data_IF_752518105045
#
_entry.id   IF_752518105045
#
_cell.length_a   1.000
_cell.length_b   1.000
_cell.length_c   1.000
_cell.angle_alpha   90.00
_cell.angle_beta   90.00
_cell.angle_gamma   90.00
#
_symmetry.space_group_name_H-M   'P 1'
#
loop_
_entity.id
_entity.type
_entity.pdbx_description
1 polymer ?
#
# COMPACT_ATOMS: atom_id res chain seq x y z
N UNK A 1 20.35 29.39 -2.46
CA UNK A 1 20.62 28.78 -3.63
C UNK A 1 21.67 27.72 -3.41
N UNK A 2 21.00 26.73 -2.92
CA UNK A 2 21.18 25.08 -1.64
C UNK A 2 21.82 24.31 -2.50
N UNK A 3 22.54 23.99 -3.37
CA UNK A 3 23.20 22.65 -4.22
C UNK A 3 23.27 21.61 -3.27
N UNK A 4 22.76 20.68 -2.99
CA UNK A 4 22.71 19.19 -2.11
C UNK A 4 23.74 18.13 -3.00
N UNK A 5 24.81 17.98 -2.51
CA UNK A 5 25.63 17.11 -3.10
C UNK A 5 26.06 16.24 -2.24
N UNK A 6 25.15 14.85 -2.97
CA UNK A 6 25.65 13.85 -2.36
C UNK A 6 26.32 12.51 -2.80
N UNK A 7 27.41 12.33 -2.34
CA UNK A 7 28.59 11.97 -2.13
C UNK A 7 28.23 10.20 -2.44
N UNK A 8 27.21 10.08 -3.96
CA UNK A 8 26.95 8.67 -4.40
C UNK A 8 28.58 7.15 -3.75
N UNK A 9 27.45 6.09 -2.78
CA UNK A 9 28.13 4.83 -3.14
C UNK A 9 26.31 4.03 -2.78
N UNK A 10 26.14 3.70 -4.40
CA UNK A 10 25.17 2.82 -4.33
C UNK A 10 23.89 2.52 -3.53
N UNK A 11 23.00 3.33 -4.04
CA UNK A 11 21.38 3.80 -3.99
C UNK A 11 20.95 3.22 -5.17
N UNK A 12 20.82 1.96 -5.62
CA UNK A 12 19.63 1.41 -6.63
C UNK A 12 19.00 1.51 -6.99
N UNK A 13 17.83 2.19 -6.44
CA UNK A 13 16.56 2.89 -6.53
C UNK A 13 16.23 4.23 -5.84
N UNK A 14 16.52 5.35 -6.50
CA UNK A 14 16.03 6.81 -5.74
C UNK A 14 14.55 7.00 -6.71
N UNK A 15 14.10 6.12 -6.90
CA UNK A 15 12.39 6.01 -7.55
C UNK A 15 11.43 6.84 -6.33
N UNK A 16 11.93 6.67 -5.00
CA UNK A 16 10.97 7.06 -3.80
C UNK A 16 10.65 8.76 -4.11
N UNK A 17 11.85 9.26 -4.69
CA UNK A 17 12.30 10.56 -4.59
C UNK A 17 11.29 11.03 -5.81
N UNK A 18 10.55 10.41 -6.90
CA UNK A 18 10.31 11.08 -8.10
C UNK A 18 9.11 11.55 -8.02
N UNK A 19 8.18 11.27 -6.93
CA UNK A 19 7.29 11.49 -6.68
C UNK A 19 7.35 12.91 -5.38
N UNK A 20 7.93 12.78 -4.74
CA UNK A 20 7.81 13.67 -3.68
C UNK A 20 8.90 15.04 -4.70
N UNK A 21 9.68 15.06 -5.32
CA UNK A 21 10.02 15.83 -6.20
C UNK A 21 8.98 16.68 -7.17
N UNK A 22 7.91 15.44 -7.29
CA UNK A 22 6.96 16.25 -8.42
C UNK A 22 5.75 16.75 -6.74
N UNK A 23 5.60 16.46 -6.07
CA UNK A 23 5.03 16.80 -5.36
C UNK A 23 5.34 18.67 -4.80
N UNK A 24 6.39 18.47 -4.47
CA UNK A 24 7.47 19.83 -4.45
C UNK A 24 7.08 20.97 -5.35
N UNK A 25 7.33 20.59 -6.50
CA UNK A 25 7.17 21.24 -8.27
C UNK A 25 5.81 21.75 -7.64
N UNK A 26 4.67 20.74 -7.37
CA UNK A 26 3.34 20.67 -7.63
C UNK A 26 3.09 21.75 -6.62
N UNK A 27 3.39 21.88 -5.35
CA UNK A 27 3.40 23.20 -4.50
C UNK A 27 3.99 24.17 -4.92
N UNK A 28 4.57 24.29 -5.45
CA UNK A 28 5.91 25.53 -6.00
C UNK A 28 4.55 26.22 -7.11
N UNK A 29 4.37 25.37 -7.77
CA UNK A 29 3.22 25.74 -9.11
C UNK A 29 1.92 26.65 -8.45
N UNK A 30 1.28 25.45 -7.50
CA UNK A 30 0.00 26.22 -6.84
C UNK A 30 0.20 27.25 -5.79
N UNK A 31 1.46 27.74 -5.96
CA UNK A 31 2.01 28.90 -5.16
C UNK A 31 2.00 30.05 -5.92
N UNK A 32 2.29 29.88 -7.02
CA UNK A 32 2.28 30.51 -8.04
C UNK A 32 1.04 31.36 -8.91
N UNK A 33 -0.23 30.51 -9.04
CA UNK A 33 -1.10 30.86 -9.49
C UNK A 33 -2.53 31.17 -8.32
N UNK A 34 -2.33 32.80 -8.47
CA UNK A 34 -3.56 33.37 -8.05
C UNK A 34 -4.53 32.96 -8.47
N UNK A 35 -5.27 32.02 -7.35
CA UNK A 35 -6.86 31.30 -7.09
C UNK A 35 -7.87 31.99 -8.62
N UNK A 36 -8.20 30.52 -9.17
CA UNK A 36 -9.67 30.35 -9.30
C UNK A 36 -9.96 29.43 -9.11
N UNK A 37 -11.46 29.31 -8.55
CA UNK A 37 -12.88 28.61 -7.66
C UNK A 37 -12.38 27.46 -7.30
N UNK A 38 -11.66 26.20 -8.23
CA UNK A 38 -11.13 25.00 -8.12
C UNK A 38 -9.54 24.95 -7.60
N UNK A 39 -9.38 26.23 -7.31
CA UNK A 39 -7.73 26.30 -6.78
C UNK A 39 -8.28 25.66 -5.07
N UNK A 40 -8.99 26.19 -4.52
CA UNK A 40 -8.90 26.16 -3.12
C UNK A 40 -9.01 24.66 -2.50
N UNK A 41 -9.67 23.74 -3.05
CA UNK A 41 -9.50 22.42 -2.64
C UNK A 41 -7.87 21.88 -3.24
N UNK A 42 -7.30 22.37 -3.97
CA UNK A 42 -5.56 21.60 -4.25
C UNK A 42 -4.99 22.84 -2.96
N UNK A 43 -5.18 23.94 -2.74
CA UNK A 43 -4.77 24.83 -1.71
C UNK A 43 -4.41 24.17 -0.32
N UNK A 44 -6.02 23.80 -0.04
CA UNK A 44 -6.59 23.24 1.12
C UNK A 44 -5.21 21.66 1.43
N UNK A 45 -5.55 21.01 0.18
CA UNK A 45 -4.69 19.66 0.47
C UNK A 45 -3.04 19.76 0.68
N UNK A 46 -2.64 21.10 -0.70
CA UNK A 46 -0.90 21.52 -0.22
C UNK A 46 -0.75 21.88 1.16
N UNK A 47 -1.67 22.97 1.81
CA UNK A 47 -1.66 23.55 3.09
C UNK A 47 -1.69 22.36 3.91
N UNK A 48 -2.16 21.23 3.96
CA UNK A 48 -2.03 20.12 4.56
C UNK A 48 -0.96 19.27 4.45
N UNK A 49 -0.38 19.29 3.53
CA UNK A 49 0.71 18.69 3.27
C UNK A 49 1.97 19.22 4.04
N UNK A 50 1.88 20.52 3.39
CA UNK A 50 3.50 21.47 4.09
C UNK A 50 3.07 21.47 5.88
N UNK A 51 1.48 21.49 6.29
CA UNK A 51 1.87 21.34 7.90
C UNK A 51 2.14 20.14 8.06
N UNK A 52 1.97 19.03 7.39
CA UNK A 52 2.42 17.79 7.83
C UNK A 52 4.37 17.57 7.59
N UNK A 53 4.54 18.18 6.80
CA UNK A 53 5.91 18.24 6.10
C UNK A 53 6.81 18.94 6.92
N UNK A 54 6.23 20.22 7.42
CA UNK A 54 7.08 20.88 8.75
C UNK A 54 7.44 20.18 10.15
N UNK A 55 6.75 18.89 10.18
CA UNK A 55 6.62 18.16 11.53
C UNK A 55 7.30 16.78 11.67
N UNK A 56 8.26 16.77 12.40
CA UNK A 56 8.76 15.18 12.59
C UNK A 56 7.57 14.02 12.98
N UNK A 57 7.59 13.77 12.13
CA UNK A 57 6.05 12.01 12.41
C UNK A 57 6.37 11.30 14.29
N UNK A 58 7.66 11.43 14.09
CA UNK A 58 8.18 10.66 15.69
C UNK A 58 8.01 11.26 16.74
N UNK A 59 7.71 12.83 16.66
CA UNK A 59 7.60 13.50 17.56
C UNK A 59 5.78 13.54 18.10
N UNK A 60 5.27 13.37 16.89
CA UNK A 60 3.29 13.42 16.71
C UNK A 60 3.04 12.82 17.93
N UNK A 61 2.41 13.68 18.59
CA UNK A 61 1.62 13.28 19.77
C UNK A 61 -0.03 12.43 19.12
N UNK A 62 -0.34 12.06 19.67
CA UNK A 62 -1.89 11.19 19.44
C UNK A 62 -2.91 11.89 19.10
N UNK A 63 -2.81 13.53 19.97
CA UNK A 63 -4.02 14.57 19.57
C UNK A 63 -3.76 14.92 18.40
N UNK A 64 -2.59 15.21 18.18
CA UNK A 64 -2.16 15.89 17.26
C UNK A 64 -2.61 15.01 15.43
N UNK A 65 -2.01 13.74 16.01
CA UNK A 65 -2.43 12.40 14.89
C UNK A 65 -3.61 12.37 14.71
N UNK A 66 -4.59 12.58 15.58
CA UNK A 66 -5.98 12.74 15.61
C UNK A 66 -6.74 13.64 14.71
N UNK A 67 -5.69 15.09 15.17
CA UNK A 67 -6.87 16.13 14.17
C UNK A 67 -6.03 16.07 12.57
N UNK A 68 -4.70 15.66 12.54
CA UNK A 68 -4.38 15.32 11.26
C UNK A 68 -5.39 14.63 10.63
N UNK A 69 -5.70 13.32 11.09
CA UNK A 69 -6.50 12.12 10.35
C UNK A 69 -7.85 12.98 9.83
N UNK A 70 -8.12 13.70 11.04
CA UNK A 70 -9.70 14.34 10.82
C UNK A 70 -9.67 15.39 9.78
N UNK A 71 -8.64 16.10 9.44
CA UNK A 71 -8.11 16.61 8.23
C UNK A 71 -7.99 15.80 7.09
N UNK A 72 -7.48 14.73 7.14
CA UNK A 72 -6.94 14.25 6.12
C UNK A 72 -8.01 13.94 5.47
N UNK A 73 -9.27 12.87 5.88
CA UNK A 73 -10.20 12.62 5.80
C UNK A 73 -11.53 13.64 5.17
N UNK A 74 -11.41 15.02 5.83
CA UNK A 74 -12.57 16.01 5.53
C UNK A 74 -12.09 15.80 3.89
N UNK A 75 -10.65 16.64 4.06
CA UNK A 75 -10.48 16.76 2.75
C UNK A 75 -10.52 15.82 1.23
N UNK A 76 -10.12 13.93 1.75
CA UNK A 76 -10.37 13.41 1.20
C UNK A 76 -11.67 13.32 0.22
N UNK A 77 -12.65 12.99 1.31
CA UNK A 77 -14.17 13.08 0.69
C UNK A 77 -14.30 14.26 -0.20
N UNK A 78 -13.67 15.33 -0.31
CA UNK A 78 -14.43 16.89 -1.00
C UNK A 78 -13.39 16.93 -2.35
N UNK A 79 -12.37 16.07 -2.70
CA UNK A 79 -11.67 16.05 -3.86
C UNK A 79 -12.95 15.92 -4.86
N UNK A 80 -12.92 16.93 -5.84
CA UNK A 80 -13.71 16.89 -7.07
C UNK A 80 -12.72 15.23 -8.05
N UNK A 81 -13.45 15.17 -8.93
CA UNK A 81 -12.11 14.24 -9.63
C UNK A 81 -12.15 14.82 -10.47
N UNK A 82 -12.32 15.54 -11.00
CA UNK A 82 -10.84 16.69 -11.67
C UNK A 82 -9.97 17.06 -11.67
N UNK A 83 -9.61 17.14 -10.17
CA UNK A 83 -8.20 17.07 -9.40
C UNK A 83 -7.64 15.98 -8.57
N UNK A 84 -8.62 14.81 -8.85
CA UNK A 84 -7.90 13.19 -8.66
C UNK A 84 -6.59 13.05 -8.61
N UNK A 85 -6.33 13.40 -9.97
CA UNK A 85 -4.68 12.36 -10.47
C UNK A 85 -3.50 13.39 -9.54
N UNK A 86 -3.90 14.91 -9.47
CA UNK A 86 -2.97 15.73 -9.30
C UNK A 86 -3.24 15.88 -7.49
N UNK A 87 -4.47 15.33 -6.64
CA UNK A 87 -4.22 15.05 -5.39
C UNK A 87 -3.53 13.82 -4.99
N UNK A 88 -3.26 12.91 -5.78
CA UNK A 88 -2.91 11.55 -5.35
C UNK A 88 -1.50 11.48 -5.04
N UNK A 89 -0.55 12.75 -5.27
CA UNK A 89 0.84 12.17 -4.56
C UNK A 89 0.50 12.89 -3.18
N UNK A 90 0.28 14.06 -3.01
CA UNK A 90 -0.41 14.67 -1.69
C UNK A 90 -0.97 13.68 -0.69
N UNK A 91 -2.01 12.87 -1.21
CA UNK A 91 -2.64 11.59 -0.30
C UNK A 91 -1.82 10.69 -0.23
N UNK A 92 -0.92 10.58 -0.62
CA UNK A 92 0.41 9.31 -0.68
C UNK A 92 1.79 10.09 0.46
N UNK A 93 1.74 11.17 0.47
CA UNK A 93 2.66 11.58 1.52
C UNK A 93 1.91 11.31 2.61
N UNK A 94 0.47 12.01 3.01
CA UNK A 94 -0.24 11.84 4.02
C UNK A 94 0.24 10.69 4.86
N UNK A 95 -0.12 9.68 4.13
CA UNK A 95 -0.22 8.78 4.17
C UNK A 95 1.11 8.04 5.03
N UNK A 96 2.13 7.94 4.29
CA UNK A 96 3.03 8.14 4.25
C UNK A 96 3.64 8.67 5.61
N UNK A 97 3.77 9.72 6.10
CA UNK A 97 3.93 10.27 7.34
C UNK A 97 3.06 10.16 8.50
N UNK A 98 2.02 9.52 8.55
CA UNK A 98 1.38 8.96 9.49
C UNK A 98 1.88 7.47 9.34
N UNK A 99 2.46 6.86 8.68
CA UNK A 99 3.58 5.76 8.79
C UNK A 99 4.51 5.80 9.30
N UNK A 100 4.81 7.26 9.64
CA UNK A 100 5.88 7.36 10.40
C UNK A 100 6.18 7.84 11.99
N UNK A 101 4.75 8.01 12.53
CA UNK A 101 4.64 8.14 13.70
C UNK A 101 5.37 6.94 14.54
N UNK A 102 5.52 7.33 15.65
CA UNK A 102 5.89 6.22 17.01
C UNK A 102 4.62 5.13 17.20
N UNK A 103 5.35 4.35 17.09
CA UNK A 103 3.97 2.67 17.62
C UNK A 103 2.90 2.94 18.28
N UNK A 104 3.17 3.40 19.51
CA UNK A 104 2.48 3.76 20.54
C UNK A 104 1.51 4.55 20.27
N UNK A 105 1.58 5.52 19.14
CA UNK A 105 1.00 6.64 18.62
C UNK A 105 0.12 6.45 17.69
N UNK A 106 0.65 5.23 16.69
CA UNK A 106 -0.11 4.79 15.81
C UNK A 106 -1.29 3.71 16.27
N UNK A 107 -0.78 2.84 17.58
CA UNK A 107 -2.16 1.78 17.53
C UNK A 107 -3.51 2.49 17.83
N UNK A 108 -3.32 3.73 18.66
CA UNK A 108 -4.42 4.49 19.18
C UNK A 108 -5.20 5.40 18.25
N UNK A 109 -4.24 5.24 16.98
CA UNK A 109 -5.59 5.37 15.76
C UNK A 109 -6.05 4.25 14.65
N UNK A 110 -5.62 3.32 15.11
CA UNK A 110 -6.49 1.97 14.46
C UNK A 110 -7.52 1.67 13.71
N UNK A 111 -8.98 1.85 15.02
CA UNK A 111 -10.35 2.41 14.30
C UNK A 111 -10.60 4.05 14.11
N UNK A 112 -9.54 4.55 13.56
CA UNK A 112 -10.02 5.73 13.48
C UNK A 112 -10.58 5.93 12.22
N UNK A 113 -11.56 7.00 11.69
CA UNK A 113 -12.88 7.20 10.50
C UNK A 113 -11.68 6.87 9.18
N UNK A 114 -10.42 7.45 9.67
CA UNK A 114 -9.77 7.56 7.91
C UNK A 114 -9.11 6.53 8.15
N UNK A 115 -8.87 5.32 8.83
CA UNK A 115 -8.61 4.11 8.39
C UNK A 115 -9.34 2.64 7.66
N UNK A 116 -10.82 3.37 8.12
CA UNK A 116 -11.57 2.69 7.34
C UNK A 116 -12.12 3.26 5.84
N UNK A 117 -11.62 4.85 5.89
CA UNK A 117 -11.76 5.51 4.58
C UNK A 117 -11.15 4.99 3.80
N UNK A 118 -9.76 4.36 3.84
CA UNK A 118 -8.66 3.66 3.08
C UNK A 118 -9.18 2.73 2.16
N UNK A 119 -10.68 1.76 2.64
CA UNK A 119 -10.81 0.41 2.29
C UNK A 119 -11.00 0.44 0.45
N UNK A 120 -12.40 1.41 0.48
CA UNK A 120 -13.10 1.19 -0.77
C UNK A 120 -12.12 2.33 -1.73
N UNK A 121 -11.27 3.10 -1.49
CA UNK A 121 -10.02 3.89 -2.59
C UNK A 121 -9.01 2.73 -3.04
N UNK A 122 -8.80 2.22 -2.03
CA UNK A 122 -7.80 0.66 -1.96
C UNK A 122 -8.24 -0.15 -3.33
N UNK A 123 -9.70 -0.40 -2.81
CA UNK A 123 -10.01 -1.60 -3.57
C UNK A 123 -10.59 -1.42 -5.35
N UNK A 124 -10.87 0.05 -5.45
CA UNK A 124 -10.70 0.33 -6.64
C UNK A 124 -9.46 0.58 -7.42
N UNK A 125 -7.98 0.68 -7.06
CA UNK A 125 -7.18 0.78 -6.79
C UNK A 125 -6.41 -0.99 -7.40
N UNK A 126 -6.75 -1.96 -6.93
CA UNK A 126 -6.60 -3.35 -6.91
C UNK A 126 -7.30 -3.38 -8.36
N UNK A 127 -8.44 -2.98 -8.43
CA UNK A 127 -9.54 -3.51 -9.61
C UNK A 127 -8.68 -2.84 -11.01
N UNK A 128 -8.50 -1.46 -10.79
CA UNK A 128 -7.69 -0.49 -11.72
C UNK A 128 -6.30 -1.61 -12.08
N UNK A 129 -5.57 -2.07 -11.13
CA UNK A 129 -4.61 -2.54 -11.09
C UNK A 129 -4.53 -3.73 -12.11
N UNK A 130 -5.80 -4.64 -11.98
CA UNK A 130 -5.76 -6.01 -12.19
C UNK A 130 -6.52 -5.54 -14.00
N UNK A 131 -7.52 -4.67 -14.37
CA UNK A 131 -8.02 -4.42 -15.53
C UNK A 131 -7.00 -3.24 -16.37
N UNK A 132 -6.62 -2.48 -16.25
CA UNK A 132 -5.27 -1.43 -16.44
C UNK A 132 -4.49 -2.24 -17.27
N UNK A 133 -3.93 -1.98 -18.37
CA UNK A 133 -2.43 -2.56 -18.96
C UNK A 133 -1.50 -1.43 -18.43
N UNK A 134 -1.96 -0.19 -17.81
CA UNK A 134 -0.96 0.85 -17.15
C UNK A 134 -1.66 1.48 -15.43
N UNK A 135 -0.86 1.46 -14.70
CA UNK A 135 -1.38 2.47 -13.75
C UNK A 135 -0.32 3.90 -13.66
N UNK A 136 -1.31 4.74 -13.23
CA UNK A 136 -0.64 6.23 -12.82
C UNK A 136 0.48 5.76 -11.89
N UNK A 137 1.56 6.93 -12.18
CA UNK A 137 2.59 7.12 -11.25
C UNK A 137 1.78 7.45 -9.87
N UNK A 138 1.18 8.64 -10.22
CA UNK A 138 0.28 8.87 -8.68
C UNK A 138 -0.25 7.67 -7.58
N UNK A 139 -1.13 6.63 -8.78
CA UNK A 139 -1.88 5.53 -8.36
C UNK A 139 -0.99 4.60 -7.45
N UNK A 140 0.24 4.29 -8.34
CA UNK A 140 0.93 3.49 -8.06
C UNK A 140 1.86 4.34 -6.40
N UNK A 141 2.18 5.24 -6.06
CA UNK A 141 3.08 5.47 -5.30
C UNK A 141 1.30 5.75 -4.01
N UNK A 142 0.15 5.84 -4.50
CA UNK A 142 -0.41 5.39 -3.10
C UNK A 142 -1.08 4.20 -3.05
N UNK A 143 -0.96 3.28 -3.80
CA UNK A 143 -1.17 1.68 -3.59
C UNK A 143 0.43 1.41 -2.20
N UNK A 144 1.61 2.06 -2.73
CA UNK A 144 2.58 1.85 -2.36
C UNK A 144 2.77 2.17 -0.52
N UNK A 145 1.91 3.55 -0.52
CA UNK A 145 1.66 3.92 0.68
C UNK A 145 0.86 3.30 1.64
N UNK A 146 -0.19 2.90 1.23
CA UNK A 146 -1.32 2.04 1.98
C UNK A 146 -0.95 0.75 2.19
N UNK A 147 -0.25 0.24 1.43
CA UNK A 147 0.37 -1.03 1.55
C UNK A 147 1.39 -1.01 2.83
N UNK A 148 2.40 -0.03 2.95
CA UNK A 148 3.21 -0.17 3.56
C UNK A 148 2.60 0.20 5.44
N UNK A 149 1.61 0.69 5.25
CA UNK A 149 0.71 1.34 6.36
C UNK A 149 0.22 0.17 7.01
N UNK A 150 -0.72 -0.43 5.70
CA UNK A 150 -1.12 -1.87 6.50
C UNK A 150 0.06 -2.61 7.07
N UNK A 151 1.25 -2.77 6.59
CA UNK A 151 2.56 -3.79 7.29
C UNK A 151 2.42 -3.21 8.44
N UNK A 152 2.97 -1.02 8.57
CA UNK A 152 3.21 -1.15 9.92
C UNK A 152 2.05 -1.06 10.83
N UNK A 153 1.29 -0.99 10.41
CA UNK A 153 -0.32 -1.17 11.45
C UNK A 153 0.13 -2.49 11.87
N UNK A 154 0.10 -3.79 11.24
CA UNK A 154 0.21 -4.75 11.79
C UNK A 154 1.18 -5.60 12.48
N UNK A 155 2.19 -4.90 11.95
CA UNK A 155 3.52 -5.45 12.93
C UNK A 155 3.84 -4.55 13.96
N UNK A 156 2.65 -3.99 14.30
CA UNK A 156 3.09 -2.39 15.41
C UNK A 156 1.87 -3.70 16.63
N UNK A 157 1.14 -4.36 15.93
CA UNK A 157 0.07 -5.09 17.39
C UNK A 157 0.74 -6.57 17.16
N UNK A 158 0.80 -6.87 18.29
CA UNK A 158 0.86 -8.33 18.78
C UNK A 158 -0.79 -8.99 18.46
N UNK A 159 -1.65 -7.88 19.16
CA UNK A 159 -3.18 -8.26 19.05
C UNK A 159 -3.77 -8.42 17.61
N UNK A 160 -4.52 -9.23 16.40
CA UNK A 160 -4.99 -9.04 15.71
C UNK A 160 -6.26 -8.80 15.85
N UNK A 161 -7.05 -8.36 17.06
CA UNK A 161 -8.62 -8.49 17.11
C UNK A 161 -8.36 -6.83 16.87
N UNK A 162 -7.77 -6.51 17.49
CA UNK A 162 -7.50 -4.55 17.29
C UNK A 162 -7.23 -3.93 15.52
N UNK A 163 -6.98 -4.98 14.74
CA UNK A 163 -6.82 -4.63 13.78
C UNK A 163 -7.83 -3.99 12.69
N UNK A 164 -7.90 -3.35 11.90
CA UNK A 164 -9.19 -2.95 10.91
C UNK A 164 -9.79 -3.68 10.76
N UNK A 165 -11.13 -3.67 10.60
CA UNK A 165 -12.02 -5.24 10.35
C UNK A 165 -12.31 -5.38 9.02
N UNK A 166 -12.18 -4.03 8.48
CA UNK A 166 -12.28 -4.03 6.98
C UNK A 166 -11.13 -5.47 5.94
N UNK A 167 -9.98 -5.65 6.65
CA UNK A 167 -9.10 -5.88 6.01
C UNK A 167 -9.40 -7.57 5.90
N UNK A 168 -10.27 -7.97 6.90
CA UNK A 168 -11.05 -9.42 6.57
C UNK A 168 -12.15 -9.11 6.00
N UNK A 169 -12.61 -8.07 5.61
CA UNK A 169 -13.63 -8.63 5.00
C UNK A 169 -14.12 -9.19 3.41
N UNK A 170 -15.02 -9.62 2.94
CA UNK A 170 -15.51 -10.38 1.67
C UNK A 170 -15.33 -9.49 0.92
N UNK A 171 -15.60 -8.41 0.78
CA UNK A 171 -14.93 -7.56 -0.65
C UNK A 171 -13.20 -6.96 -0.58
N UNK A 172 -13.27 -6.56 0.57
CA UNK A 172 -11.30 -6.72 0.04
C UNK A 172 -10.26 -7.43 -0.23
N UNK A 173 -11.05 -8.83 0.49
CA UNK A 173 -10.15 -9.78 0.13
C UNK A 173 -10.39 -10.44 -1.03
N UNK A 174 -11.74 -10.44 -1.57
CA UNK A 174 -12.34 -10.82 -2.94
C UNK A 174 -11.65 -9.82 -4.35
N UNK A 175 -11.24 -8.74 -3.74
CA UNK A 175 -10.75 -7.92 -4.73
C UNK A 175 -9.48 -8.49 -4.45
N UNK A 176 -8.71 -8.97 -3.97
CA UNK A 176 -7.22 -9.22 -3.35
C UNK A 176 -6.82 -10.68 -4.32
N UNK A 177 -8.16 -11.81 -4.16
CA UNK A 177 -8.20 -13.11 -4.87
C UNK A 177 -8.38 -12.56 -6.36
N UNK A 178 -9.05 -11.63 -6.87
CA UNK A 178 -8.94 -10.95 -8.08
C UNK A 178 -7.73 -11.25 -8.89
N UNK A 179 -7.25 -9.81 -7.83
CA UNK A 179 -5.73 -9.89 -8.63
C UNK A 179 -4.43 -11.23 -8.59
N UNK A 180 -4.78 -11.79 -7.36
CA UNK A 180 -4.22 -13.16 -7.73
C UNK A 180 -3.95 -13.98 -8.67
N UNK A 181 -5.47 -14.12 -8.73
CA UNK A 181 -6.13 -14.89 -10.46
C UNK A 181 -6.17 -13.89 -11.54
N UNK A 182 -5.35 -13.07 -11.41
CA UNK A 182 -4.66 -12.63 -12.93
C UNK A 182 -3.22 -12.97 -12.82
N UNK A 183 -2.52 -12.46 -11.61
CA UNK A 183 -1.53 -12.58 -11.28
C UNK A 183 -1.17 -14.12 -11.97
N UNK A 184 -2.07 -15.33 -11.63
CA UNK A 184 -1.68 -16.54 -11.77
C UNK A 184 -2.17 -17.04 -13.47
N UNK A 185 -2.74 -15.99 -14.10
CA UNK A 185 -3.45 -16.07 -15.77
C UNK A 185 -2.38 -15.33 -16.31
N UNK A 186 -2.04 -13.92 -15.99
CA UNK A 186 -1.21 -12.79 -17.02
C UNK A 186 0.34 -12.96 -17.24
N UNK A 187 0.58 -12.23 -18.13
CA UNK A 187 1.79 -12.45 -18.84
C UNK A 187 2.57 -10.55 -18.02
N UNK A 188 1.66 -9.79 -18.35
CA UNK A 188 1.72 -8.29 -18.03
C UNK A 188 2.73 -8.41 -16.23
N UNK A 189 2.50 -9.04 -15.44
CA UNK A 189 3.41 -8.90 -14.08
C UNK A 189 4.60 -9.56 -14.71
N UNK A 190 5.45 -9.65 -15.33
CA UNK A 190 7.03 -9.78 -15.99
C UNK A 190 7.30 -8.46 -16.36
N UNK A 191 6.50 -7.60 -16.67
CA UNK A 191 7.22 -6.10 -17.24
C UNK A 191 7.39 -5.42 -16.08
N UNK A 192 8.29 -4.40 -16.20
CA UNK A 192 8.69 -3.75 -15.19
C UNK A 192 7.83 -2.79 -14.38
N UNK A 193 7.35 -1.92 -15.16
CA UNK A 193 5.85 -1.25 -14.07
C UNK A 193 5.30 -1.67 -13.36
N UNK A 194 4.50 -3.29 -13.59
CA UNK A 194 3.83 -4.04 -12.36
C UNK A 194 4.62 -4.79 -11.74
N UNK A 195 5.70 -5.03 -12.22
CA UNK A 195 6.87 -5.70 -11.17
C UNK A 195 6.66 -4.89 -10.07
N UNK A 196 6.96 -3.29 -9.94
CA UNK A 196 7.30 -2.61 -8.35
C UNK A 196 5.79 -2.92 -7.66
N UNK A 197 4.69 -2.77 -8.26
CA UNK A 197 3.33 -3.22 -7.75
C UNK A 197 3.18 -4.57 -7.28
N UNK A 198 3.66 -4.97 -8.07
CA UNK A 198 3.75 -6.83 -7.74
C UNK A 198 4.72 -7.07 -5.85
N UNK A 199 5.93 -6.24 -5.89
CA UNK A 199 6.50 -6.20 -4.60
C UNK A 199 5.83 -6.18 -3.41
N UNK A 200 4.78 -5.12 -3.80
CA UNK A 200 4.02 -4.22 -2.68
C UNK A 200 2.78 -5.26 -2.56
N UNK A 201 2.42 -5.74 -3.06
CA UNK A 201 0.84 -6.34 -3.15
C UNK A 201 1.68 -8.19 -2.56
N UNK A 202 3.02 -7.96 -2.78
CA UNK A 202 3.76 -9.82 -2.10
C UNK A 202 3.45 -9.38 -0.86
N UNK A 203 3.82 -7.88 -0.39
CA UNK A 203 3.60 -7.24 0.67
C UNK A 203 2.72 -7.82 1.63
N UNK A 204 1.62 -7.26 1.00
CA UNK A 204 0.05 -7.47 1.51
C UNK A 204 0.32 -8.65 1.50
N UNK A 205 0.37 -9.70 0.72
CA UNK A 205 0.25 -10.97 1.11
C UNK A 205 0.83 -11.40 2.13
N UNK A 206 2.28 -11.21 2.42
CA UNK A 206 2.80 -11.23 3.11
C UNK A 206 1.86 -10.83 5.07
N UNK A 207 1.79 -9.74 4.99
CA UNK A 207 0.44 -9.25 6.15
C UNK A 207 -0.44 -10.48 7.30
N UNK A 208 -1.27 -10.91 5.38
CA UNK A 208 -2.30 -12.17 6.08
C UNK A 208 -1.28 -13.38 6.46
N UNK A 209 -0.27 -14.10 5.83
CA UNK A 209 0.00 -15.19 6.34
C UNK A 209 1.34 -14.34 7.89
N UNK A 210 1.54 -13.20 8.45
CA UNK A 210 1.73 -12.98 9.41
C UNK A 210 0.29 -12.95 10.64
N UNK A 211 -0.83 -12.72 10.07
CA UNK A 211 -2.00 -12.89 10.65
C UNK A 211 -2.09 -14.07 11.34
N UNK A 212 -2.68 -15.02 10.22
CA UNK A 212 -2.13 -16.42 10.26
C UNK A 212 -0.96 -17.21 11.57
N UNK A 213 -0.05 -16.91 11.42
CA UNK A 213 1.33 -17.13 12.35
C UNK A 213 0.59 -17.05 13.77
N UNK A 214 0.18 -15.86 13.99
CA UNK A 214 -0.85 -15.27 15.15
C UNK A 214 -2.09 -15.77 15.97
N UNK A 215 -2.34 -16.31 14.78
CA UNK A 215 -3.79 -16.94 15.42
C UNK A 215 -3.37 -17.78 16.19
N UNK A 216 -2.79 -18.04 17.60
CA UNK A 216 -3.46 -19.18 18.25
C UNK A 216 -4.90 -19.62 18.49
N UNK A 217 -4.88 -20.84 18.51
CA UNK A 217 -5.89 -21.27 19.05
C UNK A 217 -7.75 -20.45 18.91
N UNK A 218 -8.45 -21.08 18.12
CA UNK A 218 -9.84 -21.64 17.67
C UNK A 218 -10.77 -20.14 17.70
N UNK A 219 -10.76 -19.27 18.20
CA UNK A 219 -11.80 -17.52 18.30
C UNK A 219 -11.29 -16.55 18.04
N UNK A 220 -10.44 -16.84 16.37
CA UNK A 220 -11.14 -16.11 15.96
C UNK A 220 -11.57 -16.26 14.28
N UNK A 221 -13.03 -15.34 14.52
CA UNK A 221 -13.24 -15.61 13.25
C UNK A 221 -13.13 -15.05 11.68
N UNK A 222 -12.42 -14.57 11.66
CA UNK A 222 -11.40 -13.70 10.76
C UNK A 222 -10.63 -14.88 9.86
N UNK A 223 -10.18 -16.14 10.79
CA UNK A 223 -9.75 -17.39 10.46
C UNK A 223 -10.27 -17.49 8.94
N UNK A 224 -11.22 -18.13 9.19
CA UNK A 224 -11.87 -18.92 8.33
C UNK A 224 -12.18 -18.18 6.70
N UNK A 225 -12.01 -16.40 7.44
CA UNK A 225 -12.61 -15.71 6.04
C UNK A 225 -11.60 -15.49 4.86
N UNK A 226 -10.68 -15.91 5.27
CA UNK A 226 -9.22 -16.51 4.83
C UNK A 226 -9.08 -17.54 3.49
N UNK A 227 -9.98 -18.28 3.85
CA UNK A 227 -10.24 -19.16 2.96
C UNK A 227 -10.42 -18.91 0.93
N UNK A 228 -11.20 -18.05 0.95
CA UNK A 228 -11.02 -16.82 -0.15
C UNK A 228 -10.12 -16.94 -1.15
N UNK A 229 -9.17 -16.68 -0.47
CA UNK A 229 -7.56 -16.65 -1.00
C UNK A 229 -6.94 -17.88 -1.25
N UNK A 230 -7.60 -19.14 -0.81
CA UNK A 230 -6.53 -20.00 -0.78
C UNK A 230 -6.74 -20.51 -2.65
N UNK A 231 -7.87 -20.50 -3.19
CA UNK A 231 -8.25 -21.09 -4.44
C UNK A 231 -7.39 -20.27 -5.56
N UNK A 232 -6.87 -18.76 -5.43
CA UNK A 232 -6.34 -18.08 -6.04
C UNK A 232 -4.64 -18.63 -5.83
N UNK A 233 -4.38 -18.44 -4.87
CA UNK A 233 -3.17 -18.97 -4.76
C UNK A 233 -2.88 -20.26 -4.67
N UNK A 234 -3.44 -21.45 -5.19
CA UNK A 234 -3.12 -22.62 -6.00
C UNK A 234 -3.64 -22.31 -7.15
N UNK A 235 -3.89 -21.56 -7.64
CA UNK A 235 -3.79 -21.39 -8.98
C UNK A 235 -2.51 -20.68 -9.36
N UNK A 236 -2.14 -19.98 -8.69
CA UNK A 236 -0.15 -18.99 -8.51
C UNK A 236 0.21 -20.14 -8.60
N UNK A 237 -0.18 -21.14 -7.50
CA UNK A 237 1.17 -22.36 -7.52
C UNK A 237 1.18 -23.81 -8.62
N UNK A 238 -0.12 -23.62 -9.73
CA UNK A 238 -0.52 -24.79 -10.77
C UNK A 238 -0.40 -24.41 -11.96
N UNK A 239 0.20 -22.86 -12.29
CA UNK A 239 0.01 -21.85 -13.05
C UNK A 239 1.04 -22.39 -13.58
N UNK A 240 1.19 -22.31 -15.64
CA UNK A 240 2.06 -22.54 -16.29
C UNK A 240 3.21 -21.68 -15.82
N UNK A 241 2.81 -20.31 -15.27
CA UNK A 241 3.73 -19.65 -14.95
C UNK A 241 4.78 -20.31 -13.62
N UNK A 242 4.31 -20.23 -12.85
CA UNK A 242 4.83 -21.39 -11.75
C UNK A 242 5.75 -22.27 -12.19
N UNK A 243 5.42 -23.31 -13.25
CA UNK A 243 6.25 -24.61 -13.50
C UNK A 243 7.26 -23.97 -14.15
N UNK A 244 7.27 -22.85 -15.57
CA UNK A 244 8.31 -22.53 -15.83
C UNK A 244 9.40 -21.24 -14.84
N UNK A 245 8.95 -21.04 -13.99
CA UNK A 245 9.56 -20.22 -12.63
C UNK A 245 10.29 -21.17 -12.03
N UNK A 246 9.71 -22.25 -11.30
CA UNK A 246 10.62 -23.28 -10.74
C UNK A 246 11.52 -24.10 -11.19
N UNK A 247 11.22 -24.46 -12.66
CA UNK A 247 11.94 -25.22 -13.32
C UNK A 247 13.76 -24.03 -13.89
N UNK A 248 13.70 -22.95 -14.51
CA UNK A 248 14.30 -22.27 -14.36
C UNK A 248 15.29 -21.84 -13.05
N UNK A 249 14.47 -21.28 -12.05
CA UNK A 249 14.97 -20.95 -10.65
C UNK A 249 15.99 -21.83 -10.15
N UNK A 250 15.93 -23.54 -10.50
CA UNK A 250 16.63 -24.17 -10.01
C UNK A 250 18.05 -24.17 -10.61
N UNK A 251 17.61 -23.86 -11.63
CA UNK A 251 19.23 -23.83 -12.63
C UNK A 251 20.08 -22.54 -11.82
N UNK A 252 19.88 -21.39 -11.57
CA UNK A 252 20.19 -20.02 -11.07
C UNK A 252 20.69 -19.95 -9.96
N UNK A 253 22.49 -19.28 -9.62
CA UNK A 253 22.96 -19.27 -8.19
C UNK A 253 22.46 -17.42 -7.88
N UNK A 254 21.47 -17.00 -8.43
CA UNK A 254 20.82 -15.59 -8.40
C UNK A 254 20.41 -15.49 -7.33
N UNK A 255 19.90 -14.02 -6.70
CA UNK A 255 18.99 -13.65 -5.88
C UNK A 255 17.33 -13.84 -7.14
N UNK A 256 16.48 -14.35 -6.28
CA UNK A 256 15.56 -13.95 -6.61
C UNK A 256 14.90 -12.72 -7.06
N UNK A 257 14.06 -13.05 -8.28
CA UNK A 257 13.43 -11.92 -8.19
C UNK A 257 12.09 -11.58 -8.15
N UNK A 258 11.24 -10.87 -8.05
CA UNK A 258 10.17 -10.13 -7.22
C UNK A 258 8.89 -11.25 -7.70
N UNK A 259 8.91 -11.64 -8.75
CA UNK A 259 7.99 -12.94 -9.28
C UNK A 259 8.41 -13.86 -8.52
N UNK A 260 9.70 -14.71 -8.76
CA UNK A 260 10.14 -15.62 -8.35
C UNK A 260 9.81 -15.77 -6.65
N UNK A 261 10.00 -14.54 -5.99
CA UNK A 261 10.16 -14.52 -4.27
C UNK A 261 8.48 -14.68 -4.49
N UNK A 262 7.31 -13.81 -5.28
CA UNK A 262 6.27 -14.02 -5.07
C UNK A 262 5.54 -15.49 -5.67
N UNK A 263 6.24 -16.51 -6.04
CA UNK A 263 5.68 -17.69 -6.89
C UNK A 263 6.15 -18.98 -5.51
N UNK A 264 7.32 -18.43 -5.26
CA UNK A 264 8.14 -19.64 -4.96
C UNK A 264 8.37 -19.42 -3.09
N UNK A 265 8.27 -18.46 -2.97
CA UNK A 265 8.00 -18.29 -1.05
C UNK A 265 6.91 -17.76 -0.89
N UNK A 266 6.22 -16.35 -1.25
CA UNK A 266 4.87 -16.02 -0.43
C UNK A 266 4.03 -17.03 -0.49
N UNK A 267 3.55 -17.15 -1.99
CA UNK A 267 2.30 -17.89 -1.72
C UNK A 267 2.76 -19.52 -1.19
N UNK A 268 3.29 -20.68 -1.38
CA UNK A 268 4.02 -21.15 -0.68
C UNK A 268 3.85 -20.91 1.13
N UNK A 269 4.35 -20.12 1.37
CA UNK A 269 4.13 -19.47 2.62
C UNK A 269 2.73 -19.06 3.32
N UNK A 270 1.96 -18.60 2.80
CA UNK A 270 0.57 -18.18 2.54
C UNK A 270 -0.21 -19.76 3.14
N UNK A 271 0.29 -20.68 1.97
CA UNK A 271 -0.44 -21.80 2.20
C UNK A 271 -0.50 -22.82 3.16
N UNK A 272 1.11 -22.80 3.57
CA UNK A 272 1.57 -23.50 4.59
C UNK A 272 0.58 -22.96 6.05
N UNK A 273 1.37 -21.61 6.60
CA UNK A 273 0.16 -20.91 7.50
C UNK A 273 -0.86 -21.10 8.12
N UNK A 274 -2.13 -21.43 6.67
CA UNK A 274 -2.85 -21.25 6.81
C UNK A 274 -3.78 -22.45 8.37
N UNK A 275 -4.71 -21.35 8.65
CA UNK A 275 -5.09 -22.11 9.40
C UNK A 275 -6.73 -21.44 10.26
N UNK A 276 -7.36 -21.77 9.27
CA UNK A 276 -8.59 -21.69 9.27
C UNK A 276 -8.97 -23.39 9.15
N UNK A 277 -10.51 -23.22 9.23
CA UNK A 277 -11.25 -24.79 9.51
C UNK A 277 -11.48 -25.42 8.19
#
# INVERSE_FOLDING_TARGET
MDKFYFKYRNVKDVSPWSGLLNVQKLTETLQQTHNPPGSSQLVRLTNLNNSINGKDPKAMSKSELKKLLNSVVHEFNQVDDKYKEESLPIIANCIIKIGGVQEATLLSVLQHPFVSSLQAPFIDLLHRWRNSSSISDGEAVVFRAVVKLIEKLVKSTGDTKVLPSWLFDSTFLSAIADCLTDIATSRKYFDEQHRLLLKRFTGLIGVYTDCQLRWNDNNNNDKDKLVILLGPIIQCLTSSHYAHIFTNTAQKKTKMTIIENFYLLRCPSFLISYNGN
#
